data_IF_314747419787
#
_entry.id   IF_314747419787
#
_cell.length_a   1.000
_cell.length_b   1.000
_cell.length_c   1.000
_cell.angle_alpha   90.00
_cell.angle_beta   90.00
_cell.angle_gamma   90.00
#
_symmetry.space_group_name_H-M   'P 1'
#
loop_
_entity.id
_entity.type
_entity.pdbx_description
1 polymer ?
2 water ?
#
# COMPACT_ATOMS: atom_id res chain seq x y z
N UNK A 15 -3.93 18.75 13.09
CA UNK A 15 -3.84 18.89 11.61
C UNK A 15 -3.33 17.60 10.98
N UNK A 16 -3.60 17.42 9.69
CA UNK A 16 -3.15 16.22 9.00
C UNK A 16 -1.66 16.20 8.75
N UNK A 17 -1.06 15.01 8.86
CA UNK A 17 0.38 14.90 8.62
C UNK A 17 0.61 15.14 7.13
N UNK A 18 1.68 15.86 6.82
CA UNK A 18 2.01 16.16 5.44
C UNK A 18 2.09 14.90 4.59
N UNK A 19 2.48 13.80 5.21
CA UNK A 19 2.61 12.53 4.51
C UNK A 19 1.29 12.03 3.92
N UNK A 20 0.17 12.44 4.50
CA UNK A 20 -1.13 12.00 4.01
C UNK A 20 -1.77 12.99 3.04
N UNK A 21 -1.08 14.09 2.78
CA UNK A 21 -1.62 15.09 1.88
C UNK A 21 -1.31 14.78 0.43
N UNK A 22 -2.07 13.85 -0.13
CA UNK A 22 -1.91 13.44 -1.52
C UNK A 22 -3.22 12.85 -2.02
N UNK A 23 -3.40 12.85 -3.33
CA UNK A 23 -4.60 12.29 -3.92
C UNK A 23 -4.13 11.31 -4.99
N UNK A 24 -5.02 10.43 -5.44
CA UNK A 24 -4.66 9.45 -6.45
C UNK A 24 -5.91 8.81 -7.04
N UNK A 25 -5.71 7.97 -8.05
CA UNK A 25 -6.82 7.26 -8.69
C UNK A 25 -6.66 5.77 -8.43
N UNK A 26 -7.75 5.09 -8.11
CA UNK A 26 -7.67 3.65 -7.87
C UNK A 26 -7.70 2.93 -9.21
N UNK A 27 -7.26 1.68 -9.21
CA UNK A 27 -7.25 0.90 -10.44
C UNK A 27 -8.64 0.76 -11.05
N UNK A 28 -9.67 0.79 -10.20
CA UNK A 28 -11.03 0.65 -10.69
C UNK A 28 -11.75 1.98 -10.93
N UNK A 29 -10.96 3.03 -11.16
CA UNK A 29 -11.51 4.34 -11.47
C UNK A 29 -12.08 5.26 -10.40
N UNK A 30 -11.71 5.07 -9.14
CA UNK A 30 -12.23 5.93 -8.07
C UNK A 30 -11.19 6.93 -7.58
N UNK A 31 -11.66 8.04 -7.01
CA UNK A 31 -10.74 9.04 -6.47
C UNK A 31 -10.36 8.62 -5.06
N UNK A 32 -9.09 8.80 -4.70
CA UNK A 32 -8.62 8.43 -3.37
C UNK A 32 -7.88 9.59 -2.72
N UNK A 33 -8.17 9.82 -1.44
CA UNK A 33 -7.54 10.89 -0.70
C UNK A 33 -6.73 10.34 0.46
N UNK A 34 -5.45 10.68 0.51
CA UNK A 34 -4.62 10.20 1.59
C UNK A 34 -5.17 10.59 2.95
N UNK A 35 -5.83 11.74 3.01
CA UNK A 35 -6.37 12.22 4.28
C UNK A 35 -7.45 11.29 4.85
N UNK A 36 -8.00 10.43 4.00
CA UNK A 36 -9.04 9.50 4.44
C UNK A 36 -8.44 8.45 5.37
N UNK A 37 -7.12 8.42 5.48
CA UNK A 37 -6.45 7.46 6.35
C UNK A 37 -6.20 8.02 7.75
N UNK A 38 -6.39 9.32 7.92
CA UNK A 38 -6.17 9.95 9.23
C UNK A 38 -7.15 9.46 10.29
N UNK A 39 -6.62 9.08 11.45
CA UNK A 39 -7.45 8.62 12.55
C UNK A 39 -7.70 7.13 12.58
N UNK A 40 -7.08 6.40 11.65
CA UNK A 40 -7.26 4.96 11.60
C UNK A 40 -5.94 4.30 11.22
N UNK A 41 -5.77 3.02 11.59
CA UNK A 41 -4.53 2.34 11.24
C UNK A 41 -4.54 2.01 9.75
N UNK A 42 -3.41 2.21 9.09
CA UNK A 42 -3.35 1.92 7.66
C UNK A 42 -1.98 1.42 7.26
N UNK A 43 -1.94 0.67 6.17
CA UNK A 43 -0.69 0.17 5.65
C UNK A 43 -0.67 0.41 4.15
N UNK A 44 0.36 1.10 3.67
CA UNK A 44 0.49 1.33 2.24
C UNK A 44 1.60 0.40 1.76
N UNK A 45 1.27 -0.41 0.77
CA UNK A 45 2.21 -1.37 0.21
C UNK A 45 2.60 -0.92 -1.20
N UNK A 46 3.86 -0.55 -1.37
CA UNK A 46 4.35 -0.07 -2.65
C UNK A 46 4.87 -1.24 -3.47
N UNK A 47 4.28 -1.44 -4.65
CA UNK A 47 4.66 -2.54 -5.52
C UNK A 47 4.75 -2.17 -6.99
N UNK A 48 5.42 -3.02 -7.76
CA UNK A 48 5.56 -2.86 -9.21
C UNK A 48 5.14 -4.22 -9.76
N UNK A 49 4.34 -4.24 -10.83
CA UNK A 49 3.86 -5.48 -11.44
C UNK A 49 4.92 -6.49 -11.86
N UNK A 50 6.06 -5.99 -12.32
CA UNK A 50 7.15 -6.84 -12.80
C UNK A 50 8.11 -7.29 -11.71
N UNK A 51 7.91 -6.87 -10.49
CA UNK A 51 8.81 -7.23 -9.43
C UNK A 51 8.50 -8.61 -8.85
N UNK A 52 9.43 -9.53 -9.01
CA UNK A 52 9.27 -10.87 -8.47
C UNK A 52 9.07 -10.95 -6.99
N UNK A 53 9.70 -10.03 -6.27
CA UNK A 53 9.56 -10.00 -4.83
C UNK A 53 8.13 -9.58 -4.48
N UNK A 54 7.60 -8.59 -5.20
CA UNK A 54 6.23 -8.16 -4.95
C UNK A 54 5.24 -9.25 -5.30
N UNK A 55 5.54 -9.99 -6.36
CA UNK A 55 4.67 -11.07 -6.78
C UNK A 55 4.65 -12.11 -5.66
N UNK A 56 5.80 -12.32 -5.03
CA UNK A 56 5.88 -13.29 -3.95
C UNK A 56 5.21 -12.82 -2.67
N UNK A 57 5.26 -11.53 -2.40
CA UNK A 57 4.65 -11.01 -1.18
C UNK A 57 3.16 -10.72 -1.30
N UNK A 58 2.66 -10.63 -2.53
CA UNK A 58 1.25 -10.33 -2.75
C UNK A 58 0.28 -11.20 -1.95
N UNK A 59 0.42 -12.53 -2.00
CA UNK A 59 -0.50 -13.38 -1.23
C UNK A 59 -0.40 -13.15 0.28
N UNK A 60 0.79 -12.77 0.73
CA UNK A 60 1.01 -12.50 2.15
C UNK A 60 0.29 -11.21 2.55
N UNK A 61 0.44 -10.17 1.74
CA UNK A 61 -0.22 -8.91 2.06
C UNK A 61 -1.73 -9.13 2.02
N UNK A 62 -2.19 -9.90 1.04
CA UNK A 62 -3.62 -10.16 0.94
C UNK A 62 -4.15 -10.89 2.16
N UNK A 63 -3.39 -11.86 2.64
CA UNK A 63 -3.80 -12.63 3.81
C UNK A 63 -3.87 -11.75 5.05
N UNK A 64 -2.85 -10.94 5.28
CA UNK A 64 -2.84 -10.07 6.45
C UNK A 64 -3.97 -9.04 6.36
N UNK A 65 -4.22 -8.53 5.16
CA UNK A 65 -5.29 -7.55 4.96
C UNK A 65 -6.62 -8.17 5.34
N UNK A 66 -6.84 -9.40 4.89
CA UNK A 66 -8.09 -10.11 5.17
C UNK A 66 -8.28 -10.40 6.66
N UNK A 67 -7.17 -10.68 7.34
CA UNK A 67 -7.20 -11.00 8.77
C UNK A 67 -7.32 -9.77 9.66
N UNK A 68 -7.08 -8.59 9.10
CA UNK A 68 -7.17 -7.37 9.89
C UNK A 68 -8.03 -6.30 9.24
N UNK A 69 -9.36 -6.52 9.24
CA UNK A 69 -10.29 -5.57 8.64
C UNK A 69 -10.31 -4.20 9.32
N UNK A 70 -9.71 -4.09 10.50
CA UNK A 70 -9.67 -2.81 11.20
C UNK A 70 -8.62 -1.91 10.56
N UNK A 71 -7.70 -2.52 9.81
CA UNK A 71 -6.63 -1.78 9.16
C UNK A 71 -6.93 -1.54 7.69
N UNK A 72 -6.75 -0.31 7.24
CA UNK A 72 -6.99 0.00 5.84
C UNK A 72 -5.71 -0.26 5.06
N UNK A 73 -5.75 -1.26 4.19
CA UNK A 73 -4.59 -1.57 3.36
C UNK A 73 -4.75 -0.85 2.03
N UNK A 74 -3.66 -0.27 1.54
CA UNK A 74 -3.69 0.44 0.28
C UNK A 74 -2.47 0.05 -0.54
N UNK A 75 -2.71 -0.58 -1.68
CA UNK A 75 -1.61 -0.96 -2.55
C UNK A 75 -1.29 0.27 -3.38
N UNK A 76 -0.01 0.52 -3.64
CA UNK A 76 0.40 1.68 -4.43
C UNK A 76 1.30 1.16 -5.55
N UNK A 77 0.70 0.90 -6.70
CA UNK A 77 1.43 0.37 -7.85
C UNK A 77 2.15 1.46 -8.62
N UNK A 78 3.40 1.20 -8.96
CA UNK A 78 4.17 2.17 -9.71
C UNK A 78 5.13 1.52 -10.69
N UNK A 79 5.83 2.37 -11.44
CA UNK A 79 6.84 1.95 -12.40
C UNK A 79 6.32 1.08 -13.54
N UNK A 80 5.11 1.36 -13.99
CA UNK A 80 4.51 0.61 -15.09
C UNK A 80 3.19 1.27 -15.44
N UNK A 81 2.47 0.69 -16.39
CA UNK A 81 1.18 1.23 -16.80
C UNK A 81 0.04 0.38 -16.27
N UNK A 82 -1.18 0.90 -16.37
CA UNK A 82 -2.37 0.23 -15.88
C UNK A 82 -2.55 -1.24 -16.28
N UNK A 83 -2.41 -1.57 -17.58
CA UNK A 83 -2.58 -2.96 -18.00
C UNK A 83 -1.75 -3.95 -17.19
N UNK A 84 -0.48 -3.60 -16.96
CA UNK A 84 0.41 -4.47 -16.20
C UNK A 84 -0.07 -4.57 -14.76
N UNK A 85 -0.57 -3.46 -14.23
CA UNK A 85 -1.08 -3.45 -12.87
C UNK A 85 -2.30 -4.36 -12.74
N UNK A 86 -3.19 -4.30 -13.73
CA UNK A 86 -4.39 -5.14 -13.72
C UNK A 86 -4.02 -6.62 -13.78
N UNK A 87 -3.00 -6.95 -14.56
CA UNK A 87 -2.56 -8.34 -14.69
C UNK A 87 -2.09 -8.86 -13.34
N UNK A 88 -1.35 -8.02 -12.63
CA UNK A 88 -0.83 -8.35 -11.31
C UNK A 88 -1.97 -8.60 -10.32
N UNK A 89 -2.92 -7.67 -10.25
CA UNK A 89 -4.04 -7.83 -9.33
C UNK A 89 -4.91 -9.03 -9.70
N UNK A 90 -4.97 -9.37 -10.99
CA UNK A 90 -5.76 -10.52 -11.42
C UNK A 90 -5.08 -11.83 -11.02
N UNK A 91 -3.75 -11.85 -11.12
CA UNK A 91 -2.98 -13.04 -10.80
C UNK A 91 -2.83 -13.30 -9.30
N UNK A 92 -2.67 -12.23 -8.51
CA UNK A 92 -2.52 -12.44 -7.08
C UNK A 92 -3.69 -11.89 -6.29
N UNK A 93 -4.03 -12.51 -5.15
CA UNK A 93 -5.12 -12.22 -4.22
C UNK A 93 -5.01 -10.91 -3.43
N UNK A 94 -5.09 -9.82 -4.16
CA UNK A 94 -5.01 -8.50 -3.55
C UNK A 94 -6.09 -7.56 -4.09
N UNK A 95 -7.17 -8.13 -4.62
CA UNK A 95 -8.26 -7.33 -5.15
C UNK A 95 -9.23 -6.88 -4.07
N UNK A 96 -9.07 -7.43 -2.87
CA UNK A 96 -9.93 -7.12 -1.73
C UNK A 96 -9.65 -5.76 -1.08
N UNK A 97 -8.49 -5.17 -1.35
CA UNK A 97 -8.21 -3.86 -0.78
C UNK A 97 -7.84 -2.85 -1.87
N UNK A 98 -7.95 -1.57 -1.53
CA UNK A 98 -7.67 -0.50 -2.47
C UNK A 98 -6.31 -0.58 -3.16
N UNK A 99 -6.31 -0.40 -4.48
CA UNK A 99 -5.08 -0.41 -5.26
C UNK A 99 -4.97 0.92 -6.02
N UNK A 100 -3.89 1.66 -5.80
CA UNK A 100 -3.69 2.94 -6.48
C UNK A 100 -2.77 2.78 -7.68
N UNK A 101 -3.15 3.39 -8.80
CA UNK A 101 -2.33 3.33 -10.01
C UNK A 101 -1.49 4.60 -10.04
N UNK A 102 -0.31 4.53 -9.42
CA UNK A 102 0.59 5.68 -9.32
C UNK A 102 1.52 5.82 -10.53
N UNK A 103 0.92 5.96 -11.70
CA UNK A 103 1.68 6.08 -12.94
C UNK A 103 2.54 7.34 -13.01
N UNK A 104 2.11 8.42 -12.36
CA UNK A 104 2.91 9.64 -12.39
C UNK A 104 3.93 9.63 -11.26
N UNK A 105 3.90 8.57 -10.46
CA UNK A 105 4.84 8.41 -9.37
C UNK A 105 4.75 9.40 -8.22
N UNK A 106 3.66 10.16 -8.16
CA UNK A 106 3.51 11.15 -7.10
C UNK A 106 3.31 10.55 -5.71
N UNK A 107 2.61 9.42 -5.62
CA UNK A 107 2.40 8.81 -4.31
C UNK A 107 3.71 8.23 -3.78
N UNK A 108 4.46 7.54 -4.63
CA UNK A 108 5.74 6.99 -4.19
C UNK A 108 6.64 8.13 -3.73
N UNK A 109 6.66 9.21 -4.50
CA UNK A 109 7.49 10.36 -4.18
C UNK A 109 7.12 10.94 -2.82
N UNK A 110 5.82 11.00 -2.55
CA UNK A 110 5.32 11.53 -1.30
C UNK A 110 5.83 10.78 -0.07
N UNK A 111 6.16 9.50 -0.25
CA UNK A 111 6.64 8.69 0.86
C UNK A 111 8.13 8.40 0.77
N UNK A 112 8.80 9.05 -0.18
CA UNK A 112 10.22 8.85 -0.36
C UNK A 112 10.58 7.45 -0.82
N UNK A 113 9.65 6.80 -1.52
CA UNK A 113 9.89 5.45 -2.02
C UNK A 113 10.39 5.51 -3.45
N UNK A 114 11.58 4.97 -3.68
CA UNK A 114 12.17 4.96 -5.01
C UNK A 114 12.27 3.54 -5.54
N UNK A 115 12.22 2.57 -4.63
CA UNK A 115 12.32 1.17 -5.02
C UNK A 115 11.36 0.28 -4.24
N UNK A 116 10.80 -0.71 -4.91
CA UNK A 116 9.88 -1.64 -4.27
C UNK A 116 10.65 -2.90 -3.93
N UNK A 117 10.13 -3.69 -2.97
CA UNK A 117 8.89 -3.36 -2.27
C UNK A 117 9.16 -2.45 -1.08
N UNK A 118 8.11 -1.80 -0.60
CA UNK A 118 8.21 -0.93 0.56
C UNK A 118 6.85 -0.91 1.24
N UNK A 119 6.85 -0.55 2.51
CA UNK A 119 5.63 -0.50 3.30
C UNK A 119 5.60 0.78 4.13
N UNK A 120 4.45 1.44 4.18
CA UNK A 120 4.32 2.63 5.00
C UNK A 120 3.27 2.30 6.05
N UNK A 121 3.66 2.36 7.32
CA UNK A 121 2.73 2.07 8.40
C UNK A 121 2.23 3.36 9.00
N UNK A 122 0.91 3.51 9.03
CA UNK A 122 0.28 4.70 9.56
C UNK A 122 -0.53 4.37 10.80
N UNK A 123 -0.20 4.97 11.94
CA UNK A 123 -0.97 4.68 13.14
C UNK A 123 -2.14 5.67 13.19
N UNK A 124 -3.12 5.43 14.06
CA UNK A 124 -4.28 6.33 14.16
C UNK A 124 -3.98 7.80 14.46
N UNK A 125 -2.79 8.07 14.99
CA UNK A 125 -2.42 9.45 15.30
C UNK A 125 -1.81 10.14 14.09
N UNK A 126 -1.62 9.39 13.01
CA UNK A 126 -1.05 9.97 11.81
C UNK A 126 0.44 9.77 11.68
N UNK A 127 1.04 9.08 12.65
CA UNK A 127 2.47 8.80 12.61
C UNK A 127 2.74 7.87 11.44
N UNK A 128 3.79 8.16 10.68
CA UNK A 128 4.14 7.35 9.51
C UNK A 128 5.55 6.78 9.58
N UNK A 129 5.65 5.47 9.41
CA UNK A 129 6.94 4.78 9.43
C UNK A 129 7.09 4.00 8.13
N UNK A 130 8.13 4.32 7.36
CA UNK A 130 8.37 3.65 6.09
C UNK A 130 9.46 2.60 6.22
N UNK A 131 9.15 1.39 5.76
CA UNK A 131 10.10 0.28 5.80
C UNK A 131 10.38 -0.14 4.37
N UNK A 132 11.65 -0.07 3.97
CA UNK A 132 12.03 -0.44 2.62
C UNK A 132 12.60 -1.84 2.61
N UNK A 133 12.02 -2.69 1.77
CA UNK A 133 12.48 -4.06 1.68
C UNK A 133 11.33 -5.03 1.80
N UNK A 134 11.66 -6.32 1.75
CA UNK A 134 10.65 -7.35 1.84
C UNK A 134 10.20 -7.51 3.28
N UNK A 135 9.05 -8.14 3.47
CA UNK A 135 8.54 -8.36 4.80
C UNK A 135 7.82 -9.69 4.89
N UNK A 136 8.13 -10.44 5.93
CA UNK A 136 7.52 -11.74 6.15
C UNK A 136 6.11 -11.55 6.67
N UNK A 137 5.32 -12.62 6.60
CA UNK A 137 3.95 -12.56 7.09
C UNK A 137 3.93 -12.26 8.58
N UNK A 138 4.86 -12.85 9.33
CA UNK A 138 4.92 -12.60 10.76
C UNK A 138 5.26 -11.16 11.08
N UNK A 139 6.24 -10.59 10.39
CA UNK A 139 6.58 -9.21 10.67
C UNK A 139 5.45 -8.26 10.31
N UNK A 140 4.81 -8.48 9.17
CA UNK A 140 3.71 -7.62 8.75
C UNK A 140 2.59 -7.71 9.77
N UNK A 141 2.29 -8.93 10.21
CA UNK A 141 1.25 -9.15 11.21
C UNK A 141 1.57 -8.39 12.49
N UNK A 142 2.81 -8.53 12.96
CA UNK A 142 3.22 -7.84 14.18
C UNK A 142 3.21 -6.31 14.04
N UNK A 143 3.63 -5.80 12.88
CA UNK A 143 3.62 -4.35 12.69
C UNK A 143 2.19 -3.83 12.62
N UNK A 144 1.32 -4.57 11.94
CA UNK A 144 -0.07 -4.18 11.84
C UNK A 144 -0.72 -4.18 13.22
N UNK A 145 -0.42 -5.18 14.03
CA UNK A 145 -0.99 -5.25 15.37
C UNK A 145 -0.53 -4.06 16.21
N UNK A 146 0.73 -3.66 16.02
CA UNK A 146 1.30 -2.54 16.76
C UNK A 146 0.58 -1.23 16.47
N UNK A 147 0.00 -1.10 15.28
CA UNK A 147 -0.70 0.13 14.92
C UNK A 147 -1.94 0.35 15.79
N UNK A 148 -2.54 -0.75 16.24
CA UNK A 148 -3.72 -0.67 17.08
C UNK A 148 -3.38 -0.77 18.55
#
# INVERSE_FOLDING_TARGET
MGSSHHHHHHSQDPTVPAQLQFSAKTLDGHDFHGESLLGKPAVLWFWAPWCPTCQGEAPVVGQVAASHPEVTFVGVAGLDQVPAMQEFVNKYPVKTFTQLADTDGSVWANFGVTQQPAYAFVDPHGNVDVVRGRMSQDELTRRVTALTSR
#
